data_IF_886306430901
#
_entry.id   IF_886306430901
#
_cell.length_a   1.000
_cell.length_b   1.000
_cell.length_c   1.000
_cell.angle_alpha   90.00
_cell.angle_beta   90.00
_cell.angle_gamma   90.00
#
_symmetry.space_group_name_H-M   'P 1'
#
loop_
_entity.id
_entity.type
_entity.pdbx_description
1 polymer ?
#
# COMPACT_ATOMS: atom_id res chain seq x y z
N UNK A 1 26.87 70.05 18.97
CA UNK A 1 26.72 68.97 19.69
C UNK A 1 25.39 68.51 19.42
N UNK A 2 25.43 68.05 17.98
CA UNK A 2 24.05 67.44 17.73
C UNK A 2 23.49 65.83 17.74
N UNK A 3 22.67 65.55 18.60
CA UNK A 3 22.77 63.96 19.60
C UNK A 3 21.67 63.61 18.26
N UNK A 4 21.76 62.66 17.33
CA UNK A 4 21.04 61.48 16.66
C UNK A 4 20.59 60.52 17.22
N UNK A 5 19.42 60.69 17.45
CA UNK A 5 18.56 59.08 17.74
C UNK A 5 18.17 58.30 16.68
N UNK A 6 18.41 57.12 16.79
CA UNK A 6 18.55 56.03 16.19
C UNK A 6 17.30 55.14 17.00
N UNK A 7 16.03 55.33 16.03
CA UNK A 7 14.50 54.75 16.40
C UNK A 7 15.33 53.28 15.22
N UNK A 8 15.36 52.22 16.02
CA UNK A 8 15.11 50.93 15.89
C UNK A 8 13.75 50.08 15.75
N UNK A 9 13.15 50.14 14.55
CA UNK A 9 11.62 49.56 14.32
C UNK A 9 12.20 47.62 14.26
N UNK A 10 11.72 47.17 15.26
CA UNK A 10 11.44 45.93 15.72
C UNK A 10 10.21 45.33 15.23
N UNK A 11 10.47 44.65 13.48
CA UNK A 11 9.62 43.59 12.88
C UNK A 11 9.21 42.58 13.55
N UNK A 12 8.37 42.86 14.51
CA UNK A 12 7.65 41.62 14.64
C UNK A 12 6.99 40.90 13.38
N UNK A 13 7.59 39.80 13.37
CA UNK A 13 6.68 38.58 12.38
C UNK A 13 6.18 37.88 12.99
N UNK A 14 4.72 38.38 12.59
CA UNK A 14 3.67 37.17 12.86
C UNK A 14 3.63 35.89 12.41
N UNK A 15 4.23 34.80 12.82
CA UNK A 15 4.02 33.61 12.63
C UNK A 15 3.14 33.06 12.84
N UNK A 16 2.02 33.06 11.52
CA UNK A 16 0.81 32.36 11.90
C UNK A 16 0.55 30.59 12.24
N UNK A 17 0.55 30.43 13.09
CA UNK A 17 0.37 29.29 13.64
C UNK A 17 -1.20 28.62 12.80
N UNK A 18 -0.81 28.12 11.69
CA UNK A 18 -2.15 27.14 11.04
C UNK A 18 -2.26 26.02 12.10
N UNK A 19 -3.21 26.62 13.18
CA UNK A 19 -4.14 25.69 13.66
C UNK A 19 -4.31 23.96 12.66
N UNK A 20 -4.02 23.29 12.58
CA UNK A 20 -4.44 22.04 11.64
C UNK A 20 -5.21 20.89 13.30
N UNK A 21 -6.02 20.48 12.18
CA UNK A 21 -7.12 20.26 13.14
C UNK A 21 -7.04 18.89 13.55
N UNK A 22 -6.95 18.63 14.82
CA UNK A 22 -7.00 17.25 15.29
C UNK A 22 -7.19 16.30 14.23
N UNK A 23 -5.87 15.27 14.06
CA UNK A 23 -6.32 13.64 13.30
C UNK A 23 -7.90 12.78 14.06
N UNK A 24 -8.71 12.72 13.07
CA UNK A 24 -10.29 11.85 12.86
C UNK A 24 -9.71 10.84 12.85
N UNK A 25 -9.84 10.34 13.91
CA UNK A 25 -10.55 8.57 14.49
C UNK A 25 -11.46 7.91 13.58
N UNK A 26 -11.27 6.88 12.78
CA UNK A 26 -12.46 6.69 12.24
C UNK A 26 -12.68 5.19 12.40
N UNK A 27 -11.80 4.17 12.76
CA UNK A 27 -11.91 2.76 13.64
C UNK A 27 -12.52 3.01 14.83
N UNK A 28 -13.90 2.02 15.01
CA UNK A 28 -14.87 2.31 16.04
C UNK A 28 -13.83 1.98 17.32
N UNK A 29 -13.80 2.87 18.82
CA UNK A 29 -12.66 2.25 19.74
C UNK A 29 -13.18 1.67 20.24
N UNK A 30 -11.77 0.61 20.95
CA UNK A 30 -12.21 -0.66 21.44
C UNK A 30 -11.91 -1.47 20.67
N UNK A 31 -11.83 -1.33 19.33
CA UNK A 31 -11.23 -2.42 18.16
C UNK A 31 -9.62 -2.36 18.36
N UNK A 32 -9.23 -3.44 17.64
CA UNK A 32 -7.62 -3.73 17.04
C UNK A 32 -7.59 -3.60 16.01
N UNK A 33 -7.93 -2.30 14.96
CA UNK A 33 -7.77 -1.96 13.49
C UNK A 33 -6.02 -1.49 13.39
N UNK A 34 -5.98 -2.08 12.15
CA UNK A 34 -4.38 -2.22 11.46
C UNK A 34 -4.75 -2.53 10.31
N UNK A 35 -3.45 -2.38 9.14
CA UNK A 35 -3.18 -2.22 8.16
C UNK A 35 -4.00 -1.50 7.13
N UNK A 36 -4.01 -0.50 7.32
CA UNK A 36 -5.22 0.65 6.77
C UNK A 36 -4.66 0.74 5.20
N UNK A 37 -5.74 0.68 4.41
CA UNK A 37 -6.19 1.24 3.02
C UNK A 37 -7.07 2.02 2.33
N UNK A 38 -6.83 3.21 1.26
CA UNK A 38 -7.92 4.20 1.09
C UNK A 38 -7.84 4.00 -0.51
N UNK A 39 -9.50 4.66 -1.13
CA UNK A 39 -9.83 5.04 -2.16
C UNK A 39 -10.59 6.10 -1.81
N UNK A 40 -10.49 6.76 -3.24
CA UNK A 40 -11.46 8.26 -3.31
C UNK A 40 -11.92 7.68 -4.76
N UNK A 41 -13.45 8.12 -4.56
CA UNK A 41 -14.35 7.66 -5.63
C UNK A 41 -14.39 9.25 -6.66
N UNK A 42 -14.60 9.07 -7.84
CA UNK A 42 -14.37 10.18 -8.50
C UNK A 42 -15.53 11.53 -8.42
N UNK A 43 -16.65 10.77 -7.49
CA UNK A 43 -17.66 11.53 -6.75
C UNK A 43 -17.11 12.32 -5.67
N UNK A 44 -16.24 12.08 -5.22
CA UNK A 44 -15.15 12.23 -3.84
C UNK A 44 -15.84 11.93 -2.62
N UNK A 45 -16.00 10.17 -2.56
CA UNK A 45 -16.25 10.16 -1.78
C UNK A 45 -14.77 9.26 -1.55
N UNK A 46 -14.87 9.21 -0.03
CA UNK A 46 -13.38 8.44 0.53
C UNK A 46 -13.85 7.41 1.39
N UNK A 47 -13.20 6.67 1.01
CA UNK A 47 -13.22 5.10 1.56
C UNK A 47 -11.74 4.71 2.50
N UNK A 48 -11.91 4.55 3.80
CA UNK A 48 -10.75 3.82 4.57
C UNK A 48 -11.08 2.61 4.48
N UNK A 49 -10.54 1.76 4.06
CA UNK A 49 -10.41 0.27 4.96
C UNK A 49 -9.59 -0.31 6.03
N UNK A 50 -9.77 -1.25 6.80
CA UNK A 50 -8.38 -1.53 7.78
C UNK A 50 -9.12 -3.13 8.00
N UNK A 51 -7.80 -3.87 8.89
CA UNK A 51 -8.27 -4.96 9.57
C UNK A 51 -8.69 -5.05 10.53
N UNK A 52 -9.66 -5.98 11.25
CA UNK A 52 -9.68 -5.74 12.82
C UNK A 52 -9.76 -7.21 13.31
N UNK A 53 -9.09 -7.28 14.22
CA UNK A 53 -8.36 -8.86 14.87
C UNK A 53 -9.91 -9.59 15.25
N UNK A 54 -10.41 -10.47 14.74
CA UNK A 54 -11.69 -11.05 15.21
C UNK A 54 -11.73 -11.73 16.23
N UNK A 55 -12.87 -11.13 16.92
CA UNK A 55 -12.97 -11.53 18.36
C UNK A 55 -13.51 -12.49 18.86
N UNK A 56 -13.45 -14.18 17.73
CA UNK A 56 -13.28 -15.18 18.03
C UNK A 56 -12.42 -15.59 17.47
N UNK A 57 -10.94 -15.19 16.91
CA UNK A 57 -9.81 -15.51 16.96
C UNK A 57 -9.44 -16.24 18.57
N UNK A 58 -9.59 -17.50 18.51
CA UNK A 58 -9.05 -18.23 19.36
C UNK A 58 -7.24 -18.14 19.53
N UNK A 59 -6.64 -17.38 20.86
CA UNK A 59 -5.17 -17.30 21.00
C UNK A 59 -4.73 -18.80 20.06
N UNK A 60 -4.72 -19.06 18.70
CA UNK A 60 -4.19 -19.86 18.24
C UNK A 60 -3.02 -20.19 19.17
N UNK A 61 -2.15 -21.24 19.35
CA UNK A 61 -1.17 -21.28 20.23
C UNK A 61 0.08 -21.03 19.85
N UNK A 62 0.94 -20.68 20.56
CA UNK A 62 2.54 -19.95 20.09
C UNK A 62 3.17 -20.30 19.34
N UNK A 63 2.99 -21.39 17.89
CA UNK A 63 3.48 -21.77 17.09
C UNK A 63 2.44 -21.46 15.70
N UNK A 64 1.59 -20.91 16.14
CA UNK A 64 0.44 -20.29 14.97
C UNK A 64 0.35 -18.72 14.53
N UNK A 65 1.50 -17.85 15.00
CA UNK A 65 1.53 -16.32 14.40
C UNK A 65 1.86 -16.16 13.58
N UNK A 66 1.53 -16.97 12.32
CA UNK A 66 0.86 -16.46 10.89
C UNK A 66 -0.27 -16.76 10.16
N UNK A 67 -1.11 -16.92 11.28
CA UNK A 67 -2.20 -17.24 10.81
C UNK A 67 -3.34 -16.25 11.71
N UNK A 68 -3.20 -14.96 11.01
CA UNK A 68 -3.70 -13.51 11.07
C UNK A 68 -5.48 -13.90 11.02
N UNK A 69 -6.19 -14.02 11.74
CA UNK A 69 -7.83 -14.33 12.20
C UNK A 69 -8.13 -12.82 12.00
N UNK A 70 -8.53 -12.23 11.12
CA UNK A 70 -8.86 -11.20 11.06
C UNK A 70 -10.21 -10.79 10.43
N UNK A 71 -10.51 -9.57 10.52
CA UNK A 71 -11.84 -9.12 9.99
C UNK A 71 -11.89 -7.66 8.83
N UNK A 72 -12.25 -7.37 7.95
CA UNK A 72 -11.94 -6.27 6.89
C UNK A 72 -13.24 -5.44 7.39
N UNK A 73 -13.31 -4.45 7.30
CA UNK A 73 -13.83 -3.10 7.58
C UNK A 73 -14.09 -2.26 6.44
N UNK A 74 -14.85 -1.38 6.77
CA UNK A 74 -14.18 0.09 5.87
C UNK A 74 -15.73 0.92 6.43
N UNK A 75 -15.12 2.32 6.58
CA UNK A 75 -15.36 3.86 6.85
C UNK A 75 -15.72 4.43 5.30
N UNK A 76 -16.96 5.02 5.49
CA UNK A 76 -17.19 5.80 4.55
C UNK A 76 -17.42 7.71 4.58
N UNK A 77 -16.70 8.76 3.87
CA UNK A 77 -16.95 10.21 4.10
C UNK A 77 -17.34 10.53 2.59
N UNK A 78 -18.45 10.98 2.65
CA UNK A 78 -19.03 11.48 1.71
C UNK A 78 -18.54 12.45 0.90
N UNK A 79 -18.89 13.38 0.04
CA UNK A 79 -18.22 14.31 -0.46
C UNK A 79 -17.51 15.70 0.02
N UNK A 80 -19.61 15.60 0.91
CA UNK A 80 -19.79 16.76 1.50
C UNK A 80 -19.86 16.85 2.85
N UNK A 81 -19.01 15.44 3.20
CA UNK A 81 -19.04 15.38 4.79
C UNK A 81 -17.87 15.59 5.31
N UNK A 82 -17.14 15.93 6.73
CA UNK A 82 -16.23 15.95 7.13
C UNK A 82 -16.28 14.88 7.97
N UNK A 83 -16.51 14.00 8.33
CA UNK A 83 -16.63 12.58 9.26
C UNK A 83 -16.97 11.49 8.45
N UNK A 84 -16.59 10.37 8.90
CA UNK A 84 -16.85 9.05 7.79
C UNK A 84 -18.09 8.24 8.89
N UNK A 85 -19.13 7.53 8.39
CA UNK A 85 -19.95 7.15 8.52
C UNK A 85 -19.89 5.84 9.57
N UNK A 86 -20.48 5.13 9.92
CA UNK A 86 -20.37 3.78 10.98
C UNK A 86 -19.40 2.76 10.11
N UNK A 87 -19.05 1.69 10.60
CA UNK A 87 -17.90 1.00 10.42
C UNK A 87 -18.85 -0.46 9.82
N UNK A 88 -18.73 -0.81 8.46
CA UNK A 88 -19.09 -1.28 7.56
C UNK A 88 -18.35 -2.82 7.40
N UNK A 89 -18.49 -4.06 8.07
CA UNK A 89 -18.20 -5.15 7.78
C UNK A 89 -17.84 -5.49 6.02
N UNK A 90 -16.80 -6.14 5.25
CA UNK A 90 -16.96 -6.32 3.75
C UNK A 90 -17.11 -7.69 3.85
N UNK A 91 -15.71 -8.80 5.19
CA UNK A 91 -16.09 -10.31 4.86
C UNK A 91 -16.97 -10.99 5.56
N UNK A 92 -17.96 -11.58 4.66
CA UNK A 92 -18.83 -12.83 5.74
C UNK A 92 -18.51 -13.45 6.74
N UNK A 93 -17.18 -14.52 6.46
CA UNK A 93 -16.96 -15.27 7.33
C UNK A 93 -15.98 -14.71 8.45
N UNK A 94 -16.28 -14.59 9.38
CA UNK A 94 -15.54 -14.04 10.64
C UNK A 94 -14.26 -14.86 10.73
N UNK A 95 -13.29 -14.05 10.81
CA UNK A 95 -11.80 -14.48 10.77
C UNK A 95 -11.14 -15.20 9.81
N UNK A 96 -11.57 -15.12 9.03
CA UNK A 96 -11.09 -15.90 7.55
C UNK A 96 -9.69 -14.89 7.03
N UNK A 97 -9.92 -13.98 7.03
CA UNK A 97 -9.05 -13.16 6.72
C UNK A 97 -7.90 -12.76 6.90
N UNK A 98 -6.43 -13.76 5.87
CA UNK A 98 -5.21 -12.86 6.67
C UNK A 98 -4.77 -11.50 6.27
N UNK A 99 -5.51 -11.04 7.17
CA UNK A 99 -4.75 -9.47 6.75
C UNK A 99 -4.22 -9.09 7.85
N UNK A 100 -2.98 -8.46 7.18
CA UNK A 100 -1.53 -7.61 8.30
C UNK A 100 -1.20 -6.43 7.50
N UNK A 101 -0.13 -5.93 8.07
CA UNK A 101 0.74 -5.04 7.60
C UNK A 101 1.46 -5.43 6.60
N UNK A 102 2.06 -6.31 6.03
CA UNK A 102 2.63 -6.53 4.99
C UNK A 102 2.18 -7.82 3.88
N UNK A 103 0.52 -7.65 4.39
CA UNK A 103 -0.21 -8.46 3.47
C UNK A 103 -1.89 -7.99 3.26
N UNK A 104 -1.99 -6.44 3.11
CA UNK A 104 -2.77 -5.88 3.82
C UNK A 104 -3.64 -5.72 2.78
N UNK A 105 -4.99 -5.70 2.88
CA UNK A 105 -6.22 -5.98 1.82
C UNK A 105 -6.11 -4.67 1.30
N UNK A 106 -6.73 -4.25 -0.02
CA UNK A 106 -6.74 -3.68 -1.27
C UNK A 106 -8.65 -2.93 -1.12
N UNK A 107 -8.64 -1.61 -1.32
CA UNK A 107 -9.34 -1.34 -1.89
C UNK A 107 -9.37 0.17 -3.05
N UNK A 108 -10.02 -0.07 -3.85
CA UNK A 108 -9.89 0.79 -5.38
C UNK A 108 -11.62 1.55 -5.59
N UNK A 109 -11.81 2.73 -6.43
CA UNK A 109 -12.81 3.13 -6.86
C UNK A 109 -13.12 2.53 -8.75
N UNK A 110 -13.33 2.25 -9.24
CA UNK A 110 -13.97 2.59 -10.86
C UNK A 110 -14.66 3.65 -11.00
N UNK A 111 -14.37 4.38 -11.81
CA UNK A 111 -14.90 5.70 -12.45
C UNK A 111 -16.59 5.21 -12.58
N UNK A 112 -17.67 4.42 -12.37
CA UNK A 112 -18.75 4.65 -12.44
C UNK A 112 -19.17 4.21 -10.57
N UNK A 113 -18.52 4.68 -9.92
CA UNK A 113 -18.78 4.16 -8.42
C UNK A 113 -18.67 2.59 -7.37
N UNK A 114 -18.36 2.00 -8.05
CA UNK A 114 -18.23 0.71 -7.73
C UNK A 114 -16.95 0.65 -7.03
N UNK A 115 -17.18 0.14 -6.17
CA UNK A 115 -16.12 -0.14 -5.16
C UNK A 115 -15.81 -1.54 -4.26
N UNK A 116 -14.23 -2.06 -4.55
CA UNK A 116 -14.05 -3.34 -5.25
C UNK A 116 -13.18 -3.31 -3.81
N UNK A 117 -12.73 -5.00 -3.24
CA UNK A 117 -12.21 -4.75 -2.22
C UNK A 117 -11.85 -6.31 -2.43
N UNK A 118 -9.85 -6.59 -2.42
CA UNK A 118 -9.43 -7.66 -2.45
C UNK A 118 -8.64 -7.86 -1.37
N UNK A 119 -8.80 -8.96 -0.68
CA UNK A 119 -8.28 -9.60 0.38
C UNK A 119 -7.54 -10.91 0.25
N UNK A 120 -6.29 -11.51 0.99
CA UNK A 120 -5.90 -12.76 1.36
C UNK A 120 -7.25 -13.66 2.30
N UNK A 121 -7.00 -14.55 2.30
CA UNK A 121 -8.34 -16.19 2.89
C UNK A 121 -7.29 -17.06 3.23
N UNK A 122 -7.62 -17.36 4.16
CA UNK A 122 -7.02 -18.91 4.82
C UNK A 122 -8.41 -19.47 4.89
N UNK A 123 -7.89 -20.18 3.69
CA UNK A 123 -8.77 -21.52 3.06
C UNK A 123 -8.60 -22.69 3.51
N UNK A 124 -9.19 -24.01 3.64
CA UNK A 124 -8.57 -24.80 4.21
C UNK A 124 -8.16 -26.09 2.62
N UNK A 125 -6.87 -26.52 2.49
CA UNK A 125 -6.83 -27.01 0.85
C UNK A 125 -7.82 -28.70 1.11
N UNK A 126 -8.68 -29.03 0.18
CA UNK A 126 -9.56 -29.75 0.49
C UNK A 126 -8.90 -31.21 0.17
N UNK A 127 -7.86 -31.28 -0.24
CA UNK A 127 -7.09 -32.61 -0.78
C UNK A 127 -5.87 -32.84 0.45
N UNK A 128 -5.34 -31.62 0.85
CA UNK A 128 -4.36 -32.03 1.80
C UNK A 128 -4.75 -31.47 3.64
N UNK A 129 -6.05 -31.13 3.55
CA UNK A 129 -6.64 -30.84 5.03
C UNK A 129 -5.56 -29.96 5.55
N UNK A 130 -4.83 -28.98 5.32
CA UNK A 130 -4.04 -27.86 5.62
C UNK A 130 -4.45 -26.27 5.45
N UNK A 131 -4.00 -25.22 5.99
CA UNK A 131 -4.15 -24.09 5.71
C UNK A 131 -3.45 -23.67 4.12
N UNK A 132 -4.10 -23.70 3.61
CA UNK A 132 -3.75 -22.31 2.07
C UNK A 132 -4.33 -20.95 2.27
N UNK A 133 -3.32 -20.09 1.95
CA UNK A 133 -3.68 -19.07 1.38
C UNK A 133 -4.41 -18.34 0.05
N UNK A 134 -5.49 -17.99 -0.22
CA UNK A 134 -6.48 -17.73 -1.33
C UNK A 134 -6.43 -15.97 -1.58
N UNK A 135 -5.96 -15.58 -2.66
CA UNK A 135 -6.56 -14.50 -3.48
C UNK A 135 -8.78 -14.22 -3.15
N UNK A 136 -9.25 -13.72 -2.81
CA UNK A 136 -10.29 -13.39 -2.72
C UNK A 136 -10.99 -11.75 -3.15
N UNK A 137 -12.13 -11.17 -3.61
CA UNK A 137 -12.61 -10.55 -4.29
C UNK A 137 -13.97 -10.20 -4.08
N UNK A 138 -14.55 -8.68 -3.39
CA UNK A 138 -15.78 -8.73 -3.24
C UNK A 138 -16.14 -7.17 -3.73
N UNK A 139 -17.08 -6.75 -4.06
CA UNK A 139 -17.44 -5.58 -4.58
C UNK A 139 -18.75 -4.74 -3.98
N UNK A 140 -19.13 -3.81 -3.85
CA UNK A 140 -20.18 -3.00 -3.26
C UNK A 140 -20.74 -1.91 -4.65
N UNK A 141 -21.87 -2.06 -4.89
CA UNK A 141 -22.74 -1.29 -5.35
C UNK A 141 -23.62 0.19 -5.35
N UNK A 142 -23.52 0.20 -3.89
CA UNK A 142 -24.57 0.51 -3.11
C UNK A 142 -23.73 1.93 -2.20
N UNK A 143 -22.58 1.73 -2.38
CA UNK A 143 -21.89 3.16 -1.97
C UNK A 143 -20.98 3.08 -0.72
N UNK A 144 -20.62 1.65 -0.57
CA UNK A 144 -20.12 0.92 0.70
C UNK A 144 -20.81 0.70 1.76
N UNK A 145 -22.35 0.47 1.45
CA UNK A 145 -22.98 0.06 2.57
C UNK A 145 -23.29 -1.22 2.64
N UNK A 146 -22.77 -2.13 1.90
CA UNK A 146 -23.12 -3.43 1.76
C UNK A 146 -21.91 -4.07 0.55
N UNK A 147 -21.36 -5.00 0.73
CA UNK A 147 -20.75 -5.83 -0.21
C UNK A 147 -21.35 -7.25 -0.56
N UNK A 148 -21.20 -7.64 -1.61
CA UNK A 148 -21.36 -9.20 -2.15
C UNK A 148 -20.49 -10.01 -1.80
N UNK A 149 -21.37 -11.30 -1.87
CA UNK A 149 -20.02 -12.59 -1.23
C UNK A 149 -19.19 -12.62 -2.30
N UNK A 150 -18.33 -13.04 -1.26
CA UNK A 150 -16.42 -12.64 -1.97
C UNK A 150 -16.18 -13.73 -2.83
N UNK A 151 -15.91 -14.07 -3.78
CA UNK A 151 -15.27 -15.17 -4.56
C UNK A 151 -13.90 -15.29 -4.41
N UNK A 152 -13.43 -16.34 -4.89
CA UNK A 152 -12.14 -16.79 -5.21
C UNK A 152 -11.56 -16.49 -6.06
N UNK A 153 -10.46 -15.94 -6.34
CA UNK A 153 -9.49 -15.50 -7.67
C UNK A 153 -8.54 -16.37 -8.58
N UNK A 154 -7.75 -16.97 -7.47
CA UNK A 154 -6.85 -17.65 -7.25
C UNK A 154 -7.22 -19.00 -7.29
N UNK A 155 -6.52 -20.12 -8.33
CA UNK A 155 -6.47 -21.59 -7.62
C UNK A 155 -6.07 -22.16 -6.65
N UNK A 156 -6.42 -23.10 -5.86
CA UNK A 156 -5.60 -23.90 -5.15
C UNK A 156 -4.35 -25.42 -5.66
N UNK A 157 -3.18 -25.04 -5.54
CA UNK A 157 -2.34 -26.13 -5.41
C UNK A 157 -2.16 -27.01 -4.81
N UNK A 158 -1.88 -28.22 -4.66
CA UNK A 158 -0.96 -29.35 -4.26
C UNK A 158 -0.13 -29.03 -3.96
N UNK A 159 1.05 -27.90 -3.94
CA UNK A 159 2.15 -27.84 -3.30
C UNK A 159 2.24 -27.48 -1.57
N UNK A 160 2.89 -28.42 -1.22
CA UNK A 160 3.25 -28.33 0.41
C UNK A 160 4.23 -27.34 0.39
N UNK A 161 4.21 -26.13 1.17
CA UNK A 161 4.76 -25.10 1.14
C UNK A 161 5.11 -24.99 3.19
N UNK A 162 4.88 -26.01 3.95
CA UNK A 162 5.12 -26.03 5.07
C UNK A 162 6.56 -25.92 5.64
N UNK A 163 7.64 -26.14 4.76
CA UNK A 163 9.26 -26.30 4.86
C UNK A 163 9.69 -24.71 4.22
N UNK A 164 8.88 -23.95 3.59
CA UNK A 164 9.22 -22.51 3.07
C UNK A 164 9.68 -21.41 3.84
N UNK A 165 10.09 -20.63 3.38
CA UNK A 165 9.67 -19.29 4.37
C UNK A 165 8.76 -18.65 4.83
N UNK A 166 7.00 -18.92 4.26
CA UNK A 166 6.13 -18.95 4.80
C UNK A 166 5.33 -19.77 5.79
N UNK A 167 6.11 -20.89 5.86
CA UNK A 167 5.66 -21.55 6.80
C UNK A 167 4.53 -22.16 7.34
N UNK A 168 3.62 -23.24 7.44
CA UNK A 168 2.23 -23.71 8.09
C UNK A 168 1.41 -23.70 7.04
N UNK A 169 1.85 -22.81 5.56
CA UNK A 169 0.91 -22.97 4.34
C UNK A 169 1.31 -23.81 3.02
N UNK A 170 0.43 -24.36 2.54
CA UNK A 170 0.23 -26.07 1.47
C UNK A 170 0.53 -24.75 0.27
N UNK A 171 0.16 -23.78 0.19
CA UNK A 171 0.05 -22.78 -0.99
C UNK A 171 -0.16 -21.48 -0.70
N UNK A 172 0.17 -20.40 -1.09
CA UNK A 172 0.07 -18.78 -1.20
C UNK A 172 -0.08 -18.03 -2.21
N UNK A 173 -1.38 -17.73 -2.69
CA UNK A 173 -1.88 -16.62 -3.46
C UNK A 173 -2.04 -15.29 -2.51
N UNK A 174 -1.26 -14.74 -2.19
CA UNK A 174 -1.25 -13.20 -1.16
C UNK A 174 -0.13 -12.74 -1.59
N UNK A 175 -0.05 -11.43 -0.60
CA UNK A 175 0.90 -10.41 -1.28
C UNK A 175 0.27 -9.21 -1.80
N UNK A 176 -0.64 -9.56 -2.39
CA UNK A 176 -1.98 -9.10 -3.57
C UNK A 176 -1.60 -7.47 -3.72
N UNK A 177 -2.52 -6.99 -5.06
CA UNK A 177 -2.44 -5.33 -4.97
C UNK A 177 -4.10 -5.58 -5.51
N UNK A 178 -4.49 -4.32 -5.93
CA UNK A 178 -5.77 -4.84 -7.07
C UNK A 178 -5.11 -2.74 -7.70
N UNK A 179 -5.73 -2.58 -8.67
CA UNK A 179 -5.72 -1.38 -9.69
C UNK A 179 -7.05 -1.61 -10.38
N UNK A 180 -7.84 0.05 -10.33
CA UNK A 180 -8.64 0.51 -11.24
C UNK A 180 -8.40 1.26 -12.37
N UNK A 181 -8.56 0.73 -13.59
CA UNK A 181 -7.94 1.62 -14.72
C UNK A 181 -9.09 2.94 -14.91
N UNK A 182 -8.72 4.07 -15.93
CA UNK A 182 -10.21 4.69 -16.44
C UNK A 182 -11.05 4.01 -17.29
N UNK A 183 -10.50 3.09 -18.06
CA UNK A 183 -11.24 2.30 -19.02
C UNK A 183 -12.26 1.45 -17.99
N UNK A 184 -12.53 1.80 -16.62
CA UNK A 184 -13.25 1.15 -16.09
C UNK A 184 -12.81 -0.92 -15.77
N UNK A 185 -11.90 -1.20 -16.35
CA UNK A 185 -11.19 -2.21 -15.99
C UNK A 185 -10.46 -2.53 -14.48
N UNK A 186 -10.76 -3.78 -13.78
CA UNK A 186 -10.40 -3.99 -12.29
C UNK A 186 -9.10 -5.64 -12.69
N UNK A 187 -8.13 -4.46 -12.07
CA UNK A 187 -6.95 -5.89 -12.50
C UNK A 187 -6.73 -6.09 -10.55
N UNK A 188 -6.65 -7.44 -10.32
CA UNK A 188 -6.08 -8.28 -9.10
C UNK A 188 -5.12 -9.09 -9.08
N UNK A 189 -4.27 -8.69 -8.58
CA UNK A 189 -2.48 -9.32 -8.66
C UNK A 189 -2.05 -9.41 -7.32
N UNK A 190 -1.57 -10.77 -7.20
CA UNK A 190 -1.06 -11.89 -6.20
C UNK A 190 0.13 -11.97 -6.22
N UNK A 191 0.63 -12.50 -5.28
CA UNK A 191 2.18 -13.57 -5.74
C UNK A 191 1.97 -14.87 -5.06
N UNK A 192 2.40 -15.72 -5.91
CA UNK A 192 2.04 -16.96 -5.64
C UNK A 192 3.16 -18.15 -5.48
N UNK A 193 3.05 -18.97 -5.28
CA UNK A 193 3.95 -19.75 -4.38
C UNK A 193 3.82 -21.49 -5.12
N UNK A 194 3.15 -21.40 -6.10
CA UNK A 194 2.67 -22.89 -6.65
C UNK A 194 3.98 -23.54 -7.95
N UNK A 195 5.05 -22.21 -7.73
CA UNK A 195 6.29 -22.53 -8.99
C UNK A 195 7.14 -22.82 -7.73
N UNK A 196 7.31 -22.25 -6.21
CA UNK A 196 8.47 -22.23 -5.63
C UNK A 196 9.21 -23.64 -5.17
N UNK A 197 9.91 -23.80 -5.44
CA UNK A 197 10.86 -24.88 -5.19
C UNK A 197 11.54 -24.58 -3.51
N UNK A 198 11.86 -25.42 -2.77
CA UNK A 198 12.83 -25.35 -1.75
C UNK A 198 14.21 -24.90 -1.81
N UNK A 199 14.92 -24.85 -3.18
CA UNK A 199 16.01 -24.10 -3.55
C UNK A 199 15.81 -22.42 -4.36
N UNK A 200 14.61 -22.60 -4.62
CA UNK A 200 14.53 -21.14 -5.08
C UNK A 200 13.42 -20.18 -4.43
N UNK A 201 14.43 -19.11 -3.89
CA UNK A 201 13.28 -18.11 -2.63
C UNK A 201 12.63 -17.21 -3.82
N UNK A 202 12.51 -17.65 -4.65
CA UNK A 202 11.03 -16.67 -5.51
C UNK A 202 10.18 -17.26 -5.68
N UNK A 203 8.65 -16.77 -5.89
CA UNK A 203 7.48 -16.69 -6.19
C UNK A 203 7.72 -16.47 -7.62
N UNK A 204 6.08 -16.52 -8.46
CA UNK A 204 5.81 -16.07 -9.66
C UNK A 204 4.64 -14.71 -9.19
N UNK A 205 4.32 -14.10 -10.05
CA UNK A 205 2.90 -13.47 -10.06
C UNK A 205 2.21 -13.86 -10.97
N UNK A 206 1.11 -13.79 -10.58
CA UNK A 206 -0.88 -14.02 -11.27
C UNK A 206 -1.31 -12.60 -11.10
N UNK A 207 -2.50 -12.54 -12.10
CA UNK A 207 -3.39 -11.59 -12.42
C UNK A 207 -4.55 -12.22 -12.93
N UNK A 208 -5.95 -11.33 -12.82
CA UNK A 208 -6.91 -11.83 -13.14
C UNK A 208 -7.81 -10.48 -13.44
N UNK A 209 -8.37 -10.28 -14.38
CA UNK A 209 -8.85 -9.05 -14.45
C UNK A 209 -10.02 -9.20 -15.10
N UNK A 210 -11.16 -8.18 -14.78
CA UNK A 210 -12.26 -7.76 -14.86
C UNK A 210 -12.48 -6.33 -15.72
N UNK A 211 -13.45 -6.72 -16.87
CA UNK A 211 -13.75 -5.80 -17.71
C UNK A 211 -15.16 -5.33 -17.62
N UNK A 212 -15.53 -5.68 -16.80
CA UNK A 212 -17.21 -5.65 -16.58
C UNK A 212 -17.70 -5.04 -15.56
N UNK A 213 -16.91 -4.07 -14.51
CA UNK A 213 -16.88 -3.71 -13.43
C UNK A 213 -16.70 -4.62 -12.10
N UNK A 214 -16.24 -5.89 -12.43
CA UNK A 214 -16.13 -6.84 -11.45
C UNK A 214 -16.95 -8.04 -11.37
N UNK A 215 -17.79 -7.67 -12.12
CA UNK A 215 -18.93 -8.61 -12.40
C UNK A 215 -18.31 -10.07 -12.71
N UNK A 216 -17.23 -10.10 -13.55
CA UNK A 216 -16.88 -11.49 -14.30
C UNK A 216 -14.73 -11.36 -13.93
N UNK A 217 -14.11 -12.07 -13.81
CA UNK A 217 -13.02 -12.39 -14.04
C UNK A 217 -12.39 -13.32 -15.23
N UNK A 218 -11.01 -12.56 -15.78
CA UNK A 218 -10.57 -13.61 -16.58
C UNK A 218 -10.03 -14.68 -15.70
N UNK A 219 -9.77 -16.10 -16.54
CA UNK A 219 -8.96 -17.01 -15.82
C UNK A 219 -7.87 -16.32 -15.39
N UNK A 220 -7.25 -16.79 -13.83
CA UNK A 220 -6.02 -15.93 -14.05
C UNK A 220 -4.86 -16.42 -15.01
N UNK A 221 -4.16 -16.18 -14.50
CA UNK A 221 -2.54 -15.74 -15.69
C UNK A 221 -1.56 -15.81 -14.65
N UNK A 222 -0.27 -16.43 -14.88
CA UNK A 222 0.64 -15.42 -14.79
C UNK A 222 1.66 -14.52 -15.63
N UNK A 223 1.87 -13.44 -14.80
CA UNK A 223 2.57 -12.62 -15.48
C UNK A 223 4.06 -12.73 -15.59
N UNK A 224 4.65 -12.72 -14.18
CA UNK A 224 6.11 -13.49 -14.05
C UNK A 224 5.98 -15.03 -13.23
N UNK A 225 6.56 -16.00 -13.71
CA UNK A 225 6.89 -17.08 -13.49
C UNK A 225 7.50 -17.45 -12.95
N UNK A 226 8.94 -16.86 -12.20
CA UNK A 226 9.62 -17.24 -11.50
C UNK A 226 10.60 -15.40 -11.20
N UNK A 227 11.53 -15.41 -10.10
CA UNK A 227 12.39 -14.35 -9.85
C UNK A 227 11.53 -13.07 -8.78
N UNK A 228 10.27 -13.26 -8.79
CA UNK A 228 9.57 -12.46 -7.59
C UNK A 228 9.54 -12.76 -5.87
N UNK A 229 10.12 -11.41 -5.17
CA UNK A 229 9.98 -11.79 -4.29
C UNK A 229 8.95 -12.24 -3.30
N UNK A 230 8.74 -13.51 -3.15
CA UNK A 230 7.69 -14.26 -2.59
C UNK A 230 6.81 -13.58 -1.42
N UNK A 231 7.21 -12.16 -0.36
CA UNK A 231 6.59 -11.92 0.26
C UNK A 231 6.77 -10.20 0.61
N UNK A 232 6.99 -9.43 -0.40
CA UNK A 232 6.94 -7.99 -0.58
C UNK A 232 5.94 -7.81 -1.29
N UNK A 233 4.82 -7.09 -0.70
CA UNK A 233 3.27 -6.80 -1.58
C UNK A 233 3.76 -6.68 -2.91
N UNK A 234 2.64 -6.45 -3.69
CA UNK A 234 2.80 -6.44 -4.83
C UNK A 234 1.60 -4.52 -4.64
N UNK A 235 2.43 -3.53 -5.18
CA UNK A 235 1.60 -2.50 -5.40
C UNK A 235 1.52 -1.64 -6.51
N UNK A 236 0.34 -1.69 -7.24
CA UNK A 236 0.09 -1.04 -8.42
C UNK A 236 -1.05 0.14 -8.41
N UNK A 237 -1.05 0.59 -9.33
CA UNK A 237 -1.57 2.09 -9.84
C UNK A 237 -1.81 2.22 -11.68
N UNK A 238 -3.00 2.66 -12.37
CA UNK A 238 -2.92 3.15 -13.43
C UNK A 238 -2.79 4.62 -13.80
N UNK A 239 -2.32 4.41 -15.18
CA UNK A 239 -1.89 6.18 -15.65
C UNK A 239 -3.39 5.96 -16.26
N UNK A 240 -3.67 7.42 -16.79
CA UNK A 240 -4.41 7.79 -18.28
C UNK A 240 -4.53 6.81 -19.28
N UNK A 241 -3.91 6.16 -19.80
CA UNK A 241 -3.92 5.41 -21.02
C UNK A 241 -4.53 3.84 -20.35
N UNK A 242 -5.07 3.59 -19.10
CA UNK A 242 -5.27 2.40 -18.31
C UNK A 242 -3.93 1.25 -18.60
N UNK A 243 -2.79 2.15 -18.47
CA UNK A 243 -1.55 1.20 -18.22
C UNK A 243 -1.34 0.72 -17.19
N UNK A 244 -1.07 -0.55 -16.69
CA UNK A 244 -1.42 -0.80 -15.28
C UNK A 244 0.65 -0.55 -14.76
N UNK A 245 0.80 -0.02 -13.73
CA UNK A 245 2.17 0.50 -12.70
C UNK A 245 2.24 -0.34 -11.70
N UNK A 246 3.12 -1.32 -11.68
CA UNK A 246 3.08 -1.84 -10.91
C UNK A 246 4.99 -2.54 -10.08
N UNK A 247 4.63 -1.85 -8.84
CA UNK A 247 5.68 -1.82 -7.99
C UNK A 247 6.07 -3.41 -7.55
N UNK A 248 7.27 -3.83 -7.17
CA UNK A 248 7.37 -5.25 -7.03
C UNK A 248 8.97 -5.20 -6.31
N UNK A 249 9.21 -6.51 -6.08
CA UNK A 249 11.07 -6.92 -5.73
C UNK A 249 11.66 -8.41 -6.53
N UNK A 250 12.29 -8.12 -7.05
CA UNK A 250 12.96 -9.50 -7.66
C UNK A 250 14.02 -9.94 -6.97
N UNK A 251 14.01 -11.01 -6.96
CA UNK A 251 15.10 -12.05 -6.49
C UNK A 251 16.31 -12.42 -7.59
N UNK A 252 17.38 -12.32 -7.12
CA UNK A 252 18.52 -12.49 -7.74
C UNK A 252 19.46 -13.39 -7.64
N UNK A 253 20.25 -13.79 -8.21
CA UNK A 253 21.75 -14.32 -7.84
C UNK A 253 21.92 -14.23 -6.61
N UNK A 254 22.33 -14.29 -5.71
CA UNK A 254 23.39 -14.29 -4.08
C UNK A 254 22.15 -13.43 -3.47
N UNK A 255 20.58 -13.56 -3.24
CA UNK A 255 19.56 -13.08 -2.32
C UNK A 255 19.72 -12.16 -2.53
N UNK A 256 19.94 -11.27 -3.89
CA UNK A 256 19.81 -9.48 -3.98
C UNK A 256 18.29 -9.62 -4.56
N UNK A 257 17.99 -8.35 -3.83
CA UNK A 257 16.24 -7.84 -3.84
C UNK A 257 16.51 -7.11 -4.39
N UNK A 258 16.38 -6.41 -5.57
CA UNK A 258 16.61 -5.04 -6.19
C UNK A 258 14.69 -4.82 -6.15
N UNK A 259 14.37 -3.39 -5.36
CA UNK A 259 12.83 -2.99 -6.12
C UNK A 259 13.01 -2.58 -7.24
N UNK A 260 11.80 -2.85 -7.36
CA UNK A 260 11.64 -3.18 -9.59
C UNK A 260 9.99 -2.33 -9.88
N UNK A 261 9.83 -1.65 -10.92
CA UNK A 261 8.46 -1.40 -11.58
C UNK A 261 8.66 -1.88 -12.93
N UNK A 262 7.08 -2.21 -13.23
CA UNK A 262 6.84 -2.81 -14.38
C UNK A 262 5.68 -2.04 -15.06
N UNK A 263 5.63 -2.07 -16.19
CA UNK A 263 4.64 -1.38 -17.17
C UNK A 263 3.79 -2.77 -17.59
N UNK A 264 2.42 -2.59 -17.63
CA UNK A 264 1.91 -3.41 -18.60
C UNK A 264 0.50 -2.62 -19.15
N UNK A 265 0.72 -3.07 -20.57
CA UNK A 265 -0.32 -2.21 -21.67
C UNK A 265 -1.25 -3.66 -21.51
N UNK A 266 -2.30 -3.12 -21.51
CA UNK A 266 -3.70 -3.51 -21.62
C UNK A 266 -3.88 -4.64 -23.33
N UNK A 267 -3.05 -3.58 -23.87
CA UNK A 267 -3.11 -4.11 -25.83
C UNK A 267 -1.73 -5.11 -25.65
N UNK A 268 -1.19 -5.59 -25.03
CA UNK A 268 0.19 -6.06 -25.00
C UNK A 268 0.05 -7.77 -24.18
N UNK A 269 0.41 -8.55 -25.21
CA UNK A 269 0.56 -9.58 -24.42
C UNK A 269 1.97 -10.70 -24.07
N UNK A 270 2.86 -9.40 -24.56
CA UNK A 270 4.13 -9.33 -24.39
C UNK A 270 4.37 -9.31 -22.28
N UNK A 271 5.68 -10.46 -22.01
CA UNK A 271 5.73 -10.02 -20.63
C UNK A 271 6.58 -8.73 -20.40
N UNK A 272 5.67 -8.37 -19.34
CA UNK A 272 6.23 -7.04 -18.82
C UNK A 272 8.25 -7.46 -18.37
N UNK A 273 8.56 -6.17 -18.52
CA UNK A 273 9.97 -5.76 -18.15
C UNK A 273 10.06 -5.25 -16.74
N UNK A 274 10.95 -5.82 -15.75
CA UNK A 274 10.76 -5.08 -14.59
C UNK A 274 12.32 -3.92 -14.64
N UNK A 275 11.82 -3.23 -14.39
CA UNK A 275 12.69 -1.89 -14.56
C UNK A 275 13.58 -1.62 -12.63
N UNK A 276 14.64 -1.51 -12.74
CA UNK A 276 15.19 -1.40 -11.29
C UNK A 276 15.13 0.43 -11.29
N UNK A 277 14.76 0.87 -10.05
CA UNK A 277 14.62 1.90 -9.53
C UNK A 277 15.61 2.89 -8.81
N UNK A 278 17.05 1.82 -8.73
CA UNK A 278 18.41 2.51 -8.63
C UNK A 278 18.39 1.93 -6.64
N UNK A 279 19.37 2.53 -5.86
CA UNK A 279 19.54 2.41 -4.48
C UNK A 279 20.85 1.30 -4.71
N UNK A 280 21.64 1.02 -3.95
CA UNK A 280 22.16 0.09 -3.41
C UNK A 280 21.76 -1.28 -3.86
N UNK A 281 22.59 -1.78 -4.32
CA UNK A 281 21.99 -3.33 -3.43
C UNK A 281 22.06 -4.32 -2.78
N UNK A 282 20.50 -4.90 -2.60
CA UNK A 282 20.56 -5.07 -1.09
C UNK A 282 20.72 -6.96 -0.70
N UNK A 283 21.48 -7.63 -0.57
CA UNK A 283 21.41 -8.75 0.12
C UNK A 283 21.10 -9.33 1.40
N UNK A 284 20.22 -10.39 1.09
CA UNK A 284 19.21 -10.50 2.12
C UNK A 284 18.64 -12.04 2.04
N UNK A 285 19.27 -12.74 2.87
CA UNK A 285 18.98 -14.46 3.14
C UNK A 285 17.39 -14.32 3.90
N UNK A 286 16.39 -13.98 3.18
CA UNK A 286 15.09 -13.54 3.72
C UNK A 286 14.37 -13.11 3.03
N UNK A 287 12.81 -12.83 3.96
CA UNK A 287 12.31 -11.89 3.23
C UNK A 287 11.85 -10.44 3.79
N UNK A 288 12.21 -9.49 3.54
CA UNK A 288 12.57 -8.10 3.27
C UNK A 288 11.19 -7.69 4.27
N UNK A 289 10.21 -8.25 3.64
CA UNK A 289 8.90 -7.70 3.21
C UNK A 289 8.53 -6.13 3.28
N UNK A 290 8.77 -5.69 1.90
CA UNK A 290 8.91 -3.94 1.74
C UNK A 290 8.56 -3.88 0.42
N UNK A 291 7.47 -3.45 0.57
CA UNK A 291 6.67 -3.20 -0.86
C UNK A 291 7.34 -1.90 -1.42
N UNK A 292 7.55 -2.15 -2.58
CA UNK A 292 7.74 -0.89 -3.55
C UNK A 292 6.77 -0.09 -3.98
N UNK A 293 6.33 1.27 -3.25
CA UNK A 293 5.25 2.15 -3.44
C UNK A 293 5.57 2.90 -4.96
N UNK A 294 4.26 2.73 -5.27
CA UNK A 294 4.16 3.43 -6.61
C UNK A 294 2.97 4.95 -6.93
N UNK A 295 3.12 5.70 -7.90
CA UNK A 295 2.61 7.12 -8.05
C UNK A 295 2.49 7.51 -9.47
N UNK A 296 1.79 8.01 -10.49
CA UNK A 296 2.07 8.52 -11.62
C UNK A 296 1.46 9.72 -11.57
N UNK A 297 2.07 10.83 -12.81
CA UNK A 297 1.66 11.88 -12.78
C UNK A 297 1.52 12.08 -14.86
N UNK A 298 0.81 12.02 -15.77
CA UNK A 298 0.99 11.99 -17.12
C UNK A 298 1.79 10.71 -17.90
N UNK A 299 3.25 10.98 -17.88
CA UNK A 299 4.47 10.12 -18.14
C UNK A 299 5.17 9.81 -16.87
N UNK A 300 5.11 10.70 -15.86
CA UNK A 300 5.72 10.75 -15.00
C UNK A 300 5.75 9.14 -14.02
N UNK A 301 6.22 8.50 -13.44
CA UNK A 301 6.53 7.47 -12.63
C UNK A 301 7.51 7.87 -11.57
N UNK A 302 6.83 7.48 -10.31
CA UNK A 302 7.16 8.01 -9.27
C UNK A 302 7.68 6.75 -8.24
N UNK A 303 8.60 6.52 -7.74
CA UNK A 303 8.89 4.61 -6.80
C UNK A 303 9.55 5.29 -5.64
N UNK A 304 8.85 4.71 -4.19
CA UNK A 304 9.43 4.83 -2.59
C UNK A 304 9.75 3.87 -2.70
N UNK A 305 10.49 2.92 -1.90
CA UNK A 305 10.82 1.80 -1.02
C UNK A 305 11.86 1.83 -0.01
N UNK A 306 11.71 1.06 1.12
CA UNK A 306 12.82 0.64 2.11
C UNK A 306 14.15 -0.20 1.08
N UNK A 307 15.35 -0.25 1.40
CA UNK A 307 16.29 -0.38 1.06
C UNK A 307 17.14 -0.64 2.23
N UNK A 308 17.43 -1.66 2.53
CA UNK A 308 18.32 -1.83 3.36
C UNK A 308 19.88 -2.10 3.05
N UNK A 309 20.29 -2.20 2.00
CA UNK A 309 21.62 -2.48 1.14
C UNK A 309 22.13 -0.72 1.12
N UNK A 310 21.57 0.49 1.57
CA UNK A 310 22.25 1.78 1.43
C UNK A 310 23.07 1.79 3.11
N UNK A 311 24.20 2.65 3.10
CA UNK A 311 25.13 2.89 3.85
C UNK A 311 24.41 3.64 5.01
N UNK A 312 23.02 4.13 4.83
CA UNK A 312 22.05 4.09 6.32
C UNK A 312 20.98 3.38 5.73
N UNK A 313 20.40 2.54 5.67
CA UNK A 313 18.88 1.77 5.71
C UNK A 313 17.61 2.29 5.69
N UNK A 314 17.20 2.73 5.07
CA UNK A 314 16.07 3.90 4.55
C UNK A 314 14.93 3.73 3.56
N UNK A 315 13.69 4.73 3.74
CA UNK A 315 13.02 4.91 2.20
C UNK A 315 14.07 5.49 1.20
N UNK A 316 14.11 4.66 -0.27
CA UNK A 316 14.61 5.81 -1.20
C UNK A 316 13.70 6.10 -1.82
N UNK A 317 13.86 7.02 -2.48
CA UNK A 317 12.95 7.84 -4.05
C UNK A 317 13.72 7.73 -5.68
N UNK A 318 12.86 7.83 -6.51
CA UNK A 318 13.40 7.67 -7.83
C UNK A 318 12.06 7.86 -8.80
N UNK A 319 12.81 8.74 -9.64
CA UNK A 319 11.57 8.93 -10.76
C UNK A 319 12.26 8.75 -12.16
N UNK A 320 10.96 8.18 -13.04
CA UNK A 320 10.54 8.24 -14.01
C UNK A 320 10.42 9.39 -15.28
N UNK A 321 10.53 9.75 -15.69
CA UNK A 321 9.91 10.72 -16.63
C UNK A 321 9.42 9.81 -18.09
N UNK A 322 9.78 8.94 -18.53
CA UNK A 322 9.59 8.28 -19.40
C UNK A 322 8.80 6.94 -19.54
N UNK A 323 7.63 6.72 -18.68
CA UNK A 323 6.74 5.93 -18.32
C UNK A 323 6.92 4.62 -17.50
N UNK A 324 7.80 4.62 -16.75
CA UNK A 324 8.70 3.21 -16.07
C UNK A 324 9.79 3.14 -17.05
N UNK A 325 10.29 3.39 -18.25
CA UNK A 325 11.37 3.15 -19.27
C UNK A 325 12.60 2.71 -18.44
N UNK A 326 13.03 4.13 -17.32
CA UNK A 326 14.39 4.49 -17.07
C UNK A 326 14.12 5.40 -15.71
N UNK A 327 14.64 4.67 -14.71
CA UNK A 327 14.68 5.79 -13.21
C UNK A 327 15.73 6.30 -12.83
N UNK A 328 15.21 7.84 -12.62
CA UNK A 328 16.58 8.91 -11.71
C UNK A 328 16.50 8.50 -10.20
N UNK A 329 17.83 7.93 -9.75
CA UNK A 329 17.78 7.37 -8.02
C UNK A 329 17.71 9.42 -7.53
N UNK A 330 16.93 9.23 -6.38
CA UNK A 330 16.88 10.45 -6.00
C UNK A 330 17.75 10.55 -4.33
N UNK A 331 17.60 9.61 -3.92
CA UNK A 331 17.91 8.91 -2.63
C UNK A 331 17.44 8.92 -1.68
N UNK A 332 17.38 9.15 -0.49
CA UNK A 332 16.86 8.97 1.02
C UNK A 332 15.94 10.28 1.11
N UNK A 333 14.50 9.34 1.73
CA UNK A 333 13.66 10.78 1.90
C UNK A 333 13.67 11.62 3.39
N UNK A 334 14.61 10.47 4.06
CA UNK A 334 14.63 11.08 5.48
C UNK A 334 16.16 10.46 5.76
N UNK A 335 17.15 11.64 5.33
CA UNK A 335 18.49 11.59 5.72
C UNK A 335 18.53 11.50 7.33
N UNK A 336 19.29 10.84 8.23
CA UNK A 336 19.74 10.96 9.45
C UNK A 336 18.33 9.96 10.27
N UNK A 337 17.24 9.88 9.82
CA UNK A 337 16.83 8.91 10.49
C UNK A 337 17.15 7.58 10.97
N UNK A 338 17.05 7.02 12.02
CA UNK A 338 17.82 5.17 12.09
C UNK A 338 17.12 4.36 11.30
N UNK A 339 15.63 4.45 11.09
CA UNK A 339 14.91 3.55 9.94
C UNK A 339 13.59 4.17 9.55
N UNK A 340 13.57 4.57 8.56
CA UNK A 340 12.36 5.20 7.50
C UNK A 340 11.65 3.76 6.94
N UNK A 341 10.51 3.60 7.31
CA UNK A 341 9.80 2.48 6.68
C UNK A 341 8.19 2.45 6.04
N UNK A 342 7.95 1.37 5.06
CA UNK A 342 6.40 1.41 5.28
C UNK A 342 5.95 2.88 4.32
N UNK A 343 6.69 3.04 3.16
CA UNK A 343 6.58 4.12 1.70
C UNK A 343 4.81 4.25 1.30
N UNK A 344 4.18 5.20 1.48
CA UNK A 344 3.48 5.75 0.78
C UNK A 344 3.78 6.93 -0.16
N UNK A 345 2.79 6.76 -1.66
CA UNK A 345 3.78 7.59 -2.51
C UNK A 345 2.15 8.01 -3.13
N UNK A 346 1.68 9.07 -3.51
CA UNK A 346 0.54 9.64 -4.48
C UNK A 346 1.14 11.58 -5.28
N UNK A 347 0.53 11.49 -6.09
CA UNK A 347 0.49 12.28 -6.98
C UNK A 347 -0.71 13.18 -7.23
N UNK A 348 -0.87 14.74 -7.04
CA UNK A 348 -1.69 15.28 -7.66
C UNK A 348 -1.88 15.69 -9.58
N UNK A 349 -0.67 15.50 -9.74
CA UNK A 349 -0.40 15.97 -10.87
C UNK A 349 0.46 17.39 -10.84
N UNK A 350 0.55 18.11 -10.12
CA UNK A 350 0.85 19.46 -9.64
C UNK A 350 2.54 19.15 -8.35
N UNK A 351 2.58 18.63 -7.51
CA UNK A 351 3.17 17.65 -6.29
C UNK A 351 2.95 16.21 -6.55
N UNK A 352 4.09 15.83 -6.12
CA UNK A 352 4.24 14.09 -5.50
C UNK A 352 4.76 14.45 -3.97
N UNK A 353 3.84 13.56 -2.92
CA UNK A 353 3.93 13.82 -1.78
C UNK A 353 4.34 12.26 -1.35
N UNK A 354 5.17 11.94 -0.47
CA UNK A 354 5.60 10.74 0.22
C UNK A 354 5.40 11.14 1.74
N UNK A 355 5.06 9.82 2.10
CA UNK A 355 4.40 9.67 3.66
C UNK A 355 4.99 8.42 4.14
N UNK A 356 6.05 8.13 5.21
CA UNK A 356 6.39 7.17 5.71
C UNK A 356 6.40 7.23 7.35
N UNK A 357 6.61 5.88 8.06
CA UNK A 357 7.24 5.75 9.37
C UNK A 357 8.72 6.01 9.52
N UNK A 358 8.86 6.29 10.45
CA UNK A 358 10.41 6.49 10.77
C UNK A 358 10.39 6.48 12.54
N UNK A 359 11.52 5.86 12.86
CA UNK A 359 11.74 5.48 14.56
C UNK A 359 13.15 6.46 15.08
N UNK A 360 13.43 7.46 15.43
CA UNK A 360 14.82 8.03 15.63
C UNK A 360 15.03 7.25 17.20
N UNK A 361 14.26 7.82 18.10
CA UNK A 361 14.64 7.33 19.65
C UNK A 361 13.58 7.57 20.26
N UNK A 362 12.67 6.12 20.31
CA UNK A 362 11.45 6.19 21.37
C UNK A 362 10.50 5.52 20.12
N UNK A 363 8.94 6.06 20.20
CA UNK A 363 8.21 4.99 19.13
C UNK A 363 8.01 5.61 17.92
N UNK A 364 7.48 4.86 17.15
CA UNK A 364 7.67 4.92 15.72
C UNK A 364 6.56 6.31 15.65
N UNK A 365 6.90 7.37 14.26
CA UNK A 365 5.89 8.23 14.04
C UNK A 365 5.98 8.10 12.34
N UNK A 366 4.98 9.17 12.05
CA UNK A 366 4.75 9.16 10.98
C UNK A 366 4.74 10.59 10.07
N UNK A 367 6.19 10.42 9.08
CA UNK A 367 6.36 11.63 8.77
C UNK A 367 6.12 12.09 6.83
N UNK A 368 5.78 13.12 6.66
CA UNK A 368 5.72 13.23 4.93
C UNK A 368 6.51 14.54 4.84
N UNK A 369 6.82 14.51 3.06
CA UNK A 369 7.21 15.22 2.70
C UNK A 369 7.05 15.53 0.95
N UNK A 370 6.61 16.87 0.53
CA UNK A 370 6.66 17.45 -0.84
C UNK A 370 7.17 16.72 -1.40
N UNK A 371 7.08 16.97 -2.86
CA UNK A 371 8.05 16.79 -4.01
C UNK A 371 7.59 17.62 -4.99
N UNK A 372 8.87 18.36 -5.95
CA UNK A 372 8.20 18.42 -7.35
C UNK A 372 8.24 17.02 -8.29
N UNK A 373 7.63 17.52 -9.44
CA UNK A 373 7.61 16.34 -10.55
C UNK A 373 8.49 15.55 -10.37
N UNK A 374 9.42 16.42 -10.76
CA UNK A 374 10.88 15.94 -11.18
C UNK A 374 12.03 15.32 -9.98
N UNK A 375 11.07 15.53 -8.72
CA UNK A 375 11.75 14.43 -7.62
C UNK A 375 12.14 15.68 -6.74
N UNK A 376 12.89 16.83 -7.08
CA UNK A 376 12.85 17.82 -5.69
C UNK A 376 12.54 17.98 -4.94
N UNK A 377 12.86 17.90 -3.70
CA UNK A 377 11.80 18.52 -2.28
C UNK A 377 11.62 19.84 -2.20
N UNK A 378 10.17 19.35 -1.74
CA UNK A 378 9.77 21.37 -1.03
C UNK A 378 9.26 21.13 -0.03
N UNK A 379 10.25 21.66 0.57
CA UNK A 379 9.64 22.61 2.19
C UNK A 379 10.83 21.64 2.93
N UNK A 380 10.04 21.32 4.02
CA UNK A 380 11.04 20.47 5.60
C UNK A 380 10.21 19.41 5.46
N UNK A 381 10.40 18.29 6.09
CA UNK A 381 10.21 16.86 6.51
C UNK A 381 9.16 17.33 7.62
N UNK A 382 8.15 17.48 7.70
CA UNK A 382 6.81 17.05 8.55
C UNK A 382 6.80 16.15 9.37
N UNK A 383 6.05 16.34 10.29
CA UNK A 383 5.71 15.23 11.09
C UNK A 383 4.25 15.09 11.54
N UNK A 384 3.19 14.29 11.45
CA UNK A 384 2.03 13.75 11.93
C UNK A 384 1.93 14.01 13.19
N UNK A 385 1.73 14.98 14.26
CA UNK A 385 1.10 15.43 15.37
C UNK A 385 0.35 14.33 16.04
N UNK A 386 1.19 12.74 16.32
CA UNK A 386 0.68 11.89 17.15
C UNK A 386 0.69 11.22 18.75
N UNK A 387 1.45 12.64 19.61
CA UNK A 387 2.20 12.73 20.65
C UNK A 387 2.94 11.47 21.02
N UNK A 388 3.25 10.94 22.22
CA UNK A 388 3.80 9.98 22.73
C UNK A 388 3.32 8.26 22.01
N UNK A 389 1.93 8.57 21.29
CA UNK A 389 1.74 7.26 20.66
C UNK A 389 2.37 6.61 19.10
N UNK A 390 2.64 5.68 19.35
CA UNK A 390 3.23 4.90 18.13
C UNK A 390 2.49 4.74 16.99
N UNK A 391 3.13 5.57 16.08
CA UNK A 391 2.22 6.01 14.61
C UNK A 391 3.18 5.07 13.25
N UNK A 392 1.94 4.62 12.84
CA UNK A 392 2.79 3.56 11.23
C UNK A 392 1.88 3.41 10.58
N UNK A 393 2.40 2.70 9.25
CA UNK A 393 1.65 2.55 7.74
C UNK A 393 0.74 2.76 7.26
N UNK A 394 1.61 4.39 6.84
CA UNK A 394 0.65 5.96 6.43
C UNK A 394 0.26 5.41 4.84
N UNK A 395 -0.65 5.41 4.84
CA UNK A 395 -1.36 5.42 3.23
C UNK A 395 -1.67 6.58 2.37
N UNK A 396 -1.12 7.17 1.24
CA UNK A 396 -1.86 8.42 0.80
C UNK A 396 -3.06 7.94 -1.00
N UNK A 397 -4.04 8.95 -0.52
CA UNK A 397 -4.82 9.39 -1.74
C UNK A 397 -4.78 10.59 -2.47
N UNK A 398 -5.19 10.87 -3.43
CA UNK A 398 -5.59 12.19 -3.91
C UNK A 398 -7.04 12.49 -3.88
N UNK A 399 -7.28 13.09 -3.25
CA UNK A 399 -9.14 13.79 -3.15
C UNK A 399 -9.43 14.47 -4.47
N UNK A 400 -10.60 14.79 -4.79
CA UNK A 400 -10.77 15.38 -5.48
C UNK A 400 -10.74 16.68 -5.86
N UNK A 401 -10.44 17.28 -4.78
CA UNK A 401 -10.03 18.40 -4.81
C UNK A 401 -8.67 18.99 -5.03
N UNK A 402 -7.76 17.96 -5.20
CA UNK A 402 -6.67 18.06 -5.51
C UNK A 402 -5.63 17.98 -4.40
N UNK A 403 -6.01 18.17 -2.82
CA UNK A 403 -5.57 17.76 -1.71
C UNK A 403 -5.08 16.06 -1.35
N UNK A 404 -4.64 15.56 -0.69
CA UNK A 404 -4.06 14.55 -0.11
C UNK A 404 -5.00 14.10 1.14
N UNK A 405 -5.56 12.65 1.27
CA UNK A 405 -6.05 12.18 1.71
C UNK A 405 -4.92 11.45 2.55
N UNK A 406 -4.26 11.41 4.21
CA UNK A 406 -3.47 10.97 4.70
C UNK A 406 -3.88 10.06 5.87
N UNK A 407 -4.15 8.20 5.36
CA UNK A 407 -4.39 7.16 6.73
C UNK A 407 -3.12 6.74 7.31
N UNK A 408 -3.18 6.17 8.61
CA UNK A 408 -2.12 5.95 9.18
C UNK A 408 -2.85 4.81 10.50
N UNK A 409 -2.67 4.35 10.92
CA UNK A 409 -2.40 3.31 12.47
C UNK A 409 -1.62 4.20 13.64
N UNK A 410 -2.23 4.52 14.48
CA UNK A 410 -1.85 4.73 15.78
C UNK A 410 -2.18 3.94 16.95
N UNK A 411 -1.20 3.36 17.66
CA UNK A 411 -1.47 2.16 18.33
C UNK A 411 -3.28 0.83 17.77
N UNK A 412 -3.79 0.61 18.11
CA UNK A 412 -4.70 -0.34 17.50
C UNK A 412 -6.30 0.40 17.13
N UNK A 413 -5.89 1.73 16.55
CA UNK A 413 -6.89 2.47 15.85
C UNK A 413 -6.24 3.44 14.24
N UNK A 414 -7.14 3.11 13.37
CA UNK A 414 -7.22 3.88 12.36
C UNK A 414 -7.28 5.39 12.42
N UNK A 415 -6.52 6.28 12.27
CA UNK A 415 -6.70 8.06 12.13
C UNK A 415 -6.40 8.47 10.38
N UNK A 416 -6.86 9.40 10.58
CA UNK A 416 -6.58 9.96 8.79
C UNK A 416 -6.78 11.76 9.40
N UNK A 417 -6.13 12.14 8.03
CA UNK A 417 -6.00 13.86 7.71
C UNK A 417 -5.99 14.32 6.58
N UNK A 418 -6.38 15.59 6.21
CA UNK A 418 -5.88 15.68 4.91
C UNK A 418 -4.51 16.68 4.83
N UNK A 419 -4.02 16.15 3.79
CA UNK A 419 -3.18 17.51 3.36
C UNK A 419 -3.26 18.22 2.47
N UNK A 420 -2.77 19.65 2.67
CA UNK A 420 -2.86 20.49 1.57
C UNK A 420 -2.48 19.87 -0.28
N UNK A 421 -3.16 20.45 -1.03
CA UNK A 421 -2.49 19.85 -2.66
C UNK A 421 -1.33 20.96 -3.51
N UNK A 422 -1.06 22.28 -2.42
CA UNK A 422 -0.46 22.79 -2.72
C UNK A 422 -0.10 23.23 -3.61
#
# INVERSE_FOLDING_TARGET
MTKLWFFAFALMGTTSIVSMAAPLQVSPSGHKAAAPDIAVAKNGDVVILWVDRSPNASAAGNHDRHIAATDVYVAVSRSNESNFGAAVKVNAAAGAVWGQQVSRPRIVATPNGTWHVSYAVNDLHPTLQKTALTTHYTRSTDGARSFEAARRLSSLTDQDMSGTIHGGFVSAAAFGTMAAAPDGSVHVLWIDTRHMHHDSESGAMYTAVSRDDGRSFSVERSLVNTGVCPCCQLMAVTNERSELILGSRKVLPGSIRPATVMRLSSASEAKPEAVSIGGAPWQIAGCPLKPTAVAVAGDRVFAAVHNGGEEKPGVIFSVSKDNAAHFDFKGLVHPGAAISDAPSIASNGKTVLIAWHARANGPRHVFYRYYSLDGEPRGDIQEIPTGDNAAQAPVLAVRSDGNYQIVWQQSDSIFTDTLSGQ
#
